data_IF_478366546795
#
_entry.id   IF_478366546795
#
_cell.length_a   1.000
_cell.length_b   1.000
_cell.length_c   1.000
_cell.angle_alpha   90.00
_cell.angle_beta   90.00
_cell.angle_gamma   90.00
#
_symmetry.space_group_name_H-M   'P 1'
#
loop_
_entity.id
_entity.type
_entity.pdbx_description
1 polymer ?
#
# COMPACT_ATOMS: atom_id res chain seq x y z
N UNK A 1 14.73 8.84 -4.37
CA UNK A 1 14.03 7.12 -4.51
C UNK A 1 14.38 6.80 -5.95
N UNK A 2 14.78 5.46 -5.50
CA UNK A 2 14.60 4.85 -6.69
C UNK A 2 13.84 4.47 -7.73
N UNK A 3 13.74 4.17 -9.21
CA UNK A 3 12.41 3.80 -10.10
C UNK A 3 12.43 2.20 -9.29
N UNK A 4 10.86 1.56 -9.44
CA UNK A 4 10.24 0.65 -9.57
C UNK A 4 11.53 -0.62 -10.16
N UNK A 5 11.72 -0.77 -11.49
CA UNK A 5 13.01 -1.47 -12.34
C UNK A 5 14.32 -1.16 -11.32
N UNK A 6 14.81 -0.55 -11.00
CA UNK A 6 16.05 -0.35 -10.38
C UNK A 6 15.84 -0.98 -9.10
N UNK A 7 14.84 -0.68 -8.59
CA UNK A 7 14.80 -2.01 -6.97
C UNK A 7 14.73 -3.01 -7.40
N UNK A 8 13.71 -3.66 -8.60
CA UNK A 8 13.71 -4.47 -8.76
C UNK A 8 15.11 -5.36 -9.31
N UNK A 9 15.80 -4.96 -10.09
CA UNK A 9 17.19 -5.91 -10.54
C UNK A 9 18.04 -5.56 -9.53
N UNK A 10 17.58 -5.28 -8.27
CA UNK A 10 18.44 -5.06 -6.88
C UNK A 10 18.09 -6.44 -6.24
N UNK A 11 17.24 -7.04 -6.31
CA UNK A 11 16.67 -8.51 -5.95
C UNK A 11 16.53 -9.27 -7.25
N UNK A 12 16.50 -9.29 -7.95
CA UNK A 12 16.34 -10.33 -8.93
C UNK A 12 17.64 -11.15 -9.37
N UNK A 13 17.92 -11.40 -8.60
CA UNK A 13 18.96 -12.44 -8.73
C UNK A 13 19.10 -14.23 -8.85
N UNK A 14 19.49 -14.89 -9.20
CA UNK A 14 19.54 -16.38 -9.34
C UNK A 14 19.46 -16.85 -8.00
N UNK A 15 19.78 -16.63 -6.75
CA UNK A 15 19.37 -16.96 -5.47
C UNK A 15 17.73 -16.22 -5.09
N UNK A 16 17.39 -15.56 -5.66
CA UNK A 16 16.10 -15.28 -5.04
C UNK A 16 15.15 -15.59 -5.80
N UNK A 17 15.38 -16.55 -7.04
CA UNK A 17 14.22 -16.68 -8.05
C UNK A 17 13.98 -18.04 -7.87
N UNK A 18 12.80 -17.61 -8.34
CA UNK A 18 11.91 -19.82 -8.08
C UNK A 18 11.22 -19.72 -9.02
N UNK A 19 11.72 -20.54 -9.57
CA UNK A 19 10.76 -21.37 -10.85
C UNK A 19 10.08 -22.44 -10.64
N UNK A 20 8.36 -22.46 -11.26
CA UNK A 20 7.60 -23.49 -11.01
C UNK A 20 7.29 -23.94 -12.31
N UNK A 21 7.34 -25.23 -12.63
CA UNK A 21 6.82 -25.34 -14.10
C UNK A 21 4.92 -25.98 -13.96
N UNK A 22 4.31 -25.69 -14.78
CA UNK A 22 2.90 -25.75 -14.54
C UNK A 22 2.46 -27.01 -14.31
N UNK A 23 3.46 -28.31 -14.35
CA UNK A 23 2.87 -29.80 -13.66
C UNK A 23 3.25 -29.66 -12.25
N UNK A 24 3.85 -28.53 -11.57
CA UNK A 24 4.14 -28.56 -10.41
C UNK A 24 3.15 -27.78 -9.30
N UNK A 25 2.75 -28.51 -8.12
CA UNK A 25 2.11 -27.95 -6.56
C UNK A 25 3.40 -26.77 -6.56
N UNK A 26 3.25 -25.85 -5.50
CA UNK A 26 3.61 -25.10 -4.97
C UNK A 26 3.00 -24.46 -4.18
N UNK A 27 3.75 -24.23 -2.79
CA UNK A 27 2.90 -23.60 -1.80
C UNK A 27 3.46 -21.93 -1.47
N UNK A 28 2.26 -21.07 -1.76
CA UNK A 28 2.91 -19.40 -1.25
C UNK A 28 2.18 -19.15 0.19
N UNK A 29 1.39 -20.05 1.14
CA UNK A 29 1.22 -19.49 1.91
C UNK A 29 2.75 -19.82 3.34
N UNK A 30 3.50 -20.17 3.16
CA UNK A 30 4.45 -20.23 3.68
C UNK A 30 4.97 -19.16 4.55
N UNK A 31 4.55 -19.59 5.87
CA UNK A 31 5.01 -18.32 6.78
C UNK A 31 5.92 -17.75 6.56
N UNK A 32 6.31 -15.93 6.73
CA UNK A 32 7.62 -15.62 6.65
C UNK A 32 8.20 -15.20 4.91
N UNK A 33 7.52 -16.17 4.13
CA UNK A 33 7.82 -16.15 2.76
C UNK A 33 6.80 -14.79 1.96
N UNK A 34 7.25 -14.17 1.48
CA UNK A 34 7.29 -13.17 -0.26
C UNK A 34 7.13 -13.44 -0.68
N UNK A 35 6.41 -13.31 -1.75
CA UNK A 35 6.87 -13.34 -3.12
C UNK A 35 6.45 -12.04 -4.26
N UNK A 36 6.92 -12.14 -5.35
CA UNK A 36 6.70 -10.94 -5.94
C UNK A 36 7.34 -12.01 -7.76
N UNK A 37 5.65 -11.46 -8.50
CA UNK A 37 5.87 -12.02 -9.82
C UNK A 37 6.36 -11.71 -10.80
N UNK A 38 7.80 -12.33 -11.25
CA UNK A 38 8.32 -12.04 -12.08
C UNK A 38 7.93 -12.41 -13.91
N UNK A 39 7.26 -13.45 -13.85
CA UNK A 39 6.67 -14.00 -15.31
C UNK A 39 5.51 -14.46 -14.87
N UNK A 40 4.63 -14.61 -16.21
CA UNK A 40 3.27 -16.19 -15.48
C UNK A 40 2.11 -15.27 -14.63
N UNK A 41 1.20 -16.18 -14.55
CA UNK A 41 -0.45 -15.38 -14.24
C UNK A 41 -0.66 -16.63 -12.85
N UNK A 42 -1.26 -15.89 -11.37
CA UNK A 42 -1.49 -17.17 -10.40
C UNK A 42 -3.14 -16.44 -9.97
N UNK A 43 -3.52 -17.63 -9.78
CA UNK A 43 -5.22 -17.01 -9.37
C UNK A 43 -4.84 -17.56 -8.14
N UNK A 44 -5.63 -16.88 -7.02
CA UNK A 44 -5.93 -16.85 -6.11
C UNK A 44 -7.35 -17.14 -6.09
N UNK A 45 -7.97 -18.09 -4.07
CA UNK A 45 -8.73 -18.33 -4.37
C UNK A 45 -9.63 -18.26 -2.67
N UNK A 46 -10.15 -16.63 -2.85
CA UNK A 46 -10.64 -17.44 -1.00
C UNK A 46 -11.76 -18.47 -0.53
N UNK A 47 -12.12 -18.11 1.00
CA UNK A 47 -12.59 -18.93 1.14
C UNK A 47 -14.11 -19.21 0.59
N UNK A 48 -14.93 -19.92 0.40
CA UNK A 48 -16.41 -20.70 0.02
C UNK A 48 -17.48 -19.36 0.72
N UNK A 49 -17.96 -18.65 0.19
CA UNK A 49 -19.29 -18.43 0.94
C UNK A 49 -19.82 -19.27 1.47
N UNK A 50 -20.72 -19.48 2.17
CA UNK A 50 -21.43 -20.12 3.06
C UNK A 50 -22.97 -20.23 2.37
N UNK A 51 -23.27 -18.79 2.26
CA UNK A 51 -24.68 -18.96 1.70
C UNK A 51 -24.61 -19.22 0.19
N UNK A 52 -23.68 -18.83 -0.51
CA UNK A 52 -23.87 -18.79 -2.15
C UNK A 52 -23.01 -19.71 -2.86
N UNK A 53 -22.10 -20.14 -1.99
CA UNK A 53 -20.93 -21.63 -2.50
C UNK A 53 -20.08 -20.97 -3.68
N UNK A 54 -20.33 -19.61 -3.72
CA UNK A 54 -18.77 -19.28 -4.73
C UNK A 54 -18.08 -18.99 -3.85
N UNK A 55 -16.51 -18.78 -4.57
CA UNK A 55 -15.46 -18.27 -4.06
C UNK A 55 -15.03 -17.13 -4.52
N UNK A 56 -14.31 -16.06 -3.88
CA UNK A 56 -13.94 -14.81 -4.61
C UNK A 56 -12.53 -15.07 -4.76
N UNK A 57 -12.49 -14.37 -6.36
CA UNK A 57 -11.04 -15.10 -7.48
C UNK A 57 -10.41 -13.69 -7.59
N UNK A 58 -9.21 -13.60 -7.22
CA UNK A 58 -8.24 -12.70 -8.11
C UNK A 58 -7.04 -13.65 -8.56
N UNK A 59 -6.86 -12.64 -9.49
CA UNK A 59 -5.73 -12.56 -10.47
C UNK A 59 -4.82 -12.41 -10.49
N UNK A 60 -3.12 -12.39 -10.10
CA UNK A 60 -1.84 -12.26 -10.00
C UNK A 60 -1.27 -12.26 -10.98
N UNK A 61 -0.53 -10.97 -11.34
CA UNK A 61 0.65 -11.22 -12.58
C UNK A 61 1.60 -10.77 -12.26
N UNK A 62 2.33 -10.30 -13.23
CA UNK A 62 3.67 -9.98 -13.64
C UNK A 62 3.47 -8.47 -12.78
N UNK A 63 4.90 -8.28 -11.69
CA UNK A 63 5.17 -7.26 -10.77
C UNK A 63 3.80 -7.05 -10.07
N UNK A 64 2.69 -8.26 -9.55
CA UNK A 64 2.25 -8.27 -8.35
C UNK A 64 2.50 -8.88 -6.60
N UNK A 65 2.48 -8.20 -6.13
CA UNK A 65 2.93 -8.84 -4.53
C UNK A 65 2.26 -9.84 -3.66
N UNK A 66 2.86 -10.92 -3.26
CA UNK A 66 1.84 -11.94 -2.63
C UNK A 66 2.78 -11.84 -1.55
N UNK A 67 1.84 -11.90 -0.24
CA UNK A 67 2.40 -12.21 1.08
C UNK A 67 3.26 -10.64 1.81
N UNK A 68 3.22 -9.58 1.06
CA UNK A 68 3.81 -8.28 1.90
C UNK A 68 3.13 -7.57 2.88
N UNK A 69 1.88 -7.92 2.62
CA UNK A 69 1.07 -7.18 3.73
C UNK A 69 1.00 -7.76 5.26
N UNK A 70 0.49 -9.37 4.59
CA UNK A 70 1.00 -10.63 5.55
C UNK A 70 1.77 -10.93 6.74
N UNK A 71 3.14 -10.99 6.02
CA UNK A 71 4.27 -10.98 6.59
C UNK A 71 4.91 -9.16 7.31
N UNK A 72 4.75 -8.43 7.25
CA UNK A 72 4.21 -7.18 7.95
C UNK A 72 3.91 -6.90 9.26
N UNK A 73 2.95 -7.71 9.26
CA UNK A 73 1.45 -7.95 10.33
C UNK A 73 1.67 -9.13 10.61
N UNK A 74 2.33 -10.27 10.63
CA UNK A 74 2.61 -11.60 11.33
C UNK A 74 1.11 -12.34 10.72
N UNK A 75 0.35 -11.97 9.84
CA UNK A 75 -1.04 -12.37 9.47
C UNK A 75 -0.12 -13.94 8.55
N UNK A 76 -1.13 -14.84 8.59
CA UNK A 76 -1.28 -16.04 7.80
C UNK A 76 -2.10 -15.39 6.17
N UNK A 77 -1.23 -16.43 5.38
CA UNK A 77 -2.18 -15.94 3.71
C UNK A 77 -3.00 -17.29 4.20
N UNK A 78 -4.17 -17.07 3.93
CA UNK A 78 -5.03 -17.93 3.99
C UNK A 78 -6.02 -18.03 2.62
N UNK A 79 -5.13 -17.91 1.59
CA UNK A 79 -5.89 -18.23 0.14
C UNK A 79 -5.56 -19.27 -0.79
N UNK A 80 -6.01 -20.23 -1.07
CA UNK A 80 -5.48 -21.37 -2.56
C UNK A 80 -4.85 -20.64 -3.19
N UNK A 81 -3.97 -20.84 -3.62
CA UNK A 81 -3.19 -20.08 -5.25
C UNK A 81 -3.25 -21.25 -6.17
N UNK A 82 -3.38 -20.67 -7.25
CA UNK A 82 -3.46 -22.07 -8.60
C UNK A 82 -2.78 -21.18 -9.90
N UNK A 83 -1.78 -21.92 -10.57
CA UNK A 83 -1.09 -21.97 -11.74
C UNK A 83 -1.62 -22.00 -13.10
N UNK A 84 -1.96 -21.22 -13.87
CA UNK A 84 -2.14 -22.63 -14.93
C UNK A 84 -0.86 -22.44 -16.21
N UNK A 85 -0.31 -22.08 -16.42
CA UNK A 85 1.68 -21.85 -16.78
C UNK A 85 2.64 -21.49 -16.24
N UNK A 86 3.69 -22.07 -16.35
CA UNK A 86 5.28 -21.71 -15.94
C UNK A 86 5.17 -20.59 -15.40
N UNK A 87 5.39 -20.35 -13.72
CA UNK A 87 5.72 -18.65 -13.19
C UNK A 87 7.13 -18.69 -12.45
N UNK A 88 7.50 -17.64 -12.26
CA UNK A 88 8.86 -17.04 -11.87
C UNK A 88 8.39 -16.31 -11.01
N UNK A 89 9.09 -16.71 -10.12
CA UNK A 89 8.70 -15.89 -8.74
C UNK A 89 10.24 -14.77 -8.01
N UNK A 90 10.27 -13.83 -7.27
CA UNK A 90 11.23 -13.52 -6.68
C UNK A 90 11.03 -13.62 -5.01
N UNK A 91 11.17 -14.58 -4.32
CA UNK A 91 11.20 -14.60 -2.78
C UNK A 91 12.22 -13.54 -2.41
N UNK A 92 11.59 -13.23 -1.13
CA UNK A 92 11.79 -12.41 0.29
C UNK A 92 11.63 -12.84 1.47
N UNK A 93 13.23 -13.08 1.95
CA UNK A 93 12.40 -13.05 4.04
C UNK A 93 11.60 -12.29 4.45
N UNK A 94 10.46 -12.44 4.65
CA UNK A 94 9.40 -12.01 5.45
C UNK A 94 9.78 -11.40 6.43
N UNK A 95 10.07 -12.44 7.63
CA UNK A 95 10.61 -11.76 8.62
C UNK A 95 11.94 -10.49 8.83
N UNK A 96 12.79 -10.66 7.36
CA UNK A 96 13.91 -9.74 7.32
C UNK A 96 12.96 -8.34 7.26
N UNK A 97 11.91 -8.24 6.23
CA UNK A 97 11.42 -7.22 5.15
C UNK A 97 10.36 -6.44 6.43
N UNK A 98 9.86 -7.13 7.40
CA UNK A 98 9.29 -6.64 8.90
C UNK A 98 10.33 -6.13 9.50
N UNK A 99 11.36 -6.28 9.94
CA UNK A 99 12.03 -5.89 10.58
C UNK A 99 12.42 -3.98 10.13
N UNK A 100 12.98 -4.47 9.02
CA UNK A 100 13.37 -3.60 7.94
C UNK A 100 12.04 -2.62 8.36
N UNK A 101 10.88 -2.44 7.72
CA UNK A 101 10.05 -1.91 8.28
C UNK A 101 9.75 -1.24 9.61
N UNK A 102 9.97 -2.38 10.60
CA UNK A 102 9.83 -1.68 11.94
C UNK A 102 11.16 -0.71 12.45
N UNK A 103 12.61 -0.78 11.82
CA UNK A 103 13.52 -0.08 11.61
C UNK A 103 12.91 1.38 10.91
N UNK A 104 12.42 1.47 9.59
CA UNK A 104 12.38 2.83 8.89
C UNK A 104 11.70 3.89 9.57
N UNK A 105 12.20 4.96 8.66
CA UNK A 105 11.61 6.01 9.02
C UNK A 105 10.08 5.73 8.98
N UNK A 106 9.35 7.31 10.00
CA UNK A 106 8.05 7.69 10.26
C UNK A 106 7.14 8.06 8.78
N UNK A 107 7.77 7.96 7.68
CA UNK A 107 6.79 8.39 6.57
C UNK A 107 6.70 7.10 5.45
N UNK A 108 7.91 6.25 5.66
CA UNK A 108 7.77 5.01 5.12
C UNK A 108 6.97 4.38 5.98
N UNK A 109 6.83 3.68 7.10
CA UNK A 109 5.91 3.39 8.10
C UNK A 109 4.35 3.66 7.57
N UNK A 110 4.18 4.87 8.00
CA UNK A 110 2.55 5.64 7.57
C UNK A 110 2.21 5.24 6.98
N UNK A 111 2.91 5.29 5.44
CA UNK A 111 2.58 5.12 4.02
C UNK A 111 1.89 3.22 4.56
N UNK A 112 2.98 2.74 4.12
CA UNK A 112 2.89 1.08 4.44
C UNK A 112 1.81 0.86 5.71
N UNK A 113 1.58 1.15 6.53
CA UNK A 113 0.68 0.87 7.54
C UNK A 113 -0.91 1.29 6.75
N UNK A 114 -1.18 2.55 6.57
CA UNK A 114 -1.95 3.03 5.39
C UNK A 114 -2.27 1.93 4.55
N UNK A 115 -1.21 1.75 3.85
CA UNK A 115 -1.81 0.77 2.83
C UNK A 115 -2.32 -0.50 3.24
N UNK A 116 -1.73 -1.14 4.25
CA UNK A 116 -2.31 -2.15 4.93
C UNK A 116 -3.35 -2.80 5.41
N UNK A 117 -3.69 -0.97 6.27
CA UNK A 117 -4.69 -1.12 6.59
C UNK A 117 -6.15 -0.79 5.59
N UNK A 118 -5.89 -0.35 4.70
CA UNK A 118 -7.29 -0.49 3.62
C UNK A 118 -7.18 -2.01 3.03
N UNK A 119 -5.91 -2.68 2.36
CA UNK A 119 -5.76 -4.22 2.09
C UNK A 119 -6.71 -5.39 2.47
N UNK A 120 -6.64 -5.02 4.17
CA UNK A 120 -7.21 -6.16 5.05
C UNK A 120 -8.47 -5.45 5.41
N UNK A 121 -9.25 -4.39 4.61
CA UNK A 121 -10.30 -3.48 5.50
C UNK A 121 -10.14 -3.14 6.66
N UNK A 122 -9.38 -2.93 7.53
CA UNK A 122 -9.68 -2.87 8.74
C UNK A 122 -10.05 -1.81 9.24
N UNK A 123 -11.30 -1.99 10.11
CA UNK A 123 -12.50 -1.37 10.81
C UNK A 123 -11.50 -0.67 11.93
N UNK A 124 -11.94 0.81 12.13
CA UNK A 124 -11.22 1.13 12.99
C UNK A 124 -11.04 0.58 14.17
N UNK A 125 -10.27 0.96 15.27
CA UNK A 125 -9.84 0.28 16.36
C UNK A 125 -8.28 -0.54 16.96
N UNK A 126 -7.82 -0.98 16.05
CA UNK A 126 -6.59 -1.10 16.24
C UNK A 126 -5.93 0.52 15.98
N UNK A 127 -5.89 1.00 17.41
CA UNK A 127 -4.61 1.84 17.50
C UNK A 127 -3.33 1.37 17.04
N UNK A 128 -2.89 2.17 15.60
CA UNK A 128 -1.06 1.79 15.45
C UNK A 128 -0.41 3.19 16.41
N UNK A 129 0.11 3.10 17.25
CA UNK A 129 0.94 4.21 18.04
C UNK A 129 1.60 4.83 17.15
N UNK A 130 1.47 4.95 15.94
CA UNK A 130 2.18 5.73 15.42
C UNK A 130 1.46 7.43 14.88
N UNK A 131 0.50 7.31 15.55
CA UNK A 131 -0.03 8.91 15.62
C UNK A 131 0.63 9.55 16.36
N UNK A 132 0.91 9.66 17.47
CA UNK A 132 1.78 10.36 18.39
C UNK A 132 2.93 10.46 18.40
N UNK A 133 3.56 9.74 16.85
CA UNK A 133 5.33 10.15 16.77
C UNK A 133 5.46 11.06 15.86
N UNK A 134 4.65 11.13 14.57
CA UNK A 134 4.39 12.06 13.89
C UNK A 134 4.07 13.21 14.56
N UNK A 135 2.76 13.56 15.25
CA UNK A 135 2.22 14.61 15.90
C UNK A 135 2.81 15.44 16.73
N UNK A 136 3.33 14.83 17.55
CA UNK A 136 4.04 14.93 18.90
C UNK A 136 5.68 15.56 18.89
N UNK A 137 6.20 14.93 17.29
CA UNK A 137 7.58 15.38 17.15
C UNK A 137 7.61 16.78 16.85
N UNK A 138 7.70 17.68 17.99
CA UNK A 138 8.03 19.40 18.55
C UNK A 138 9.07 19.76 17.75
N UNK A 139 9.75 18.99 17.19
CA UNK A 139 11.27 19.32 16.51
C UNK A 139 11.21 19.58 15.01
N UNK A 140 9.97 19.74 14.28
CA UNK A 140 9.48 19.75 13.14
C UNK A 140 8.70 20.70 12.64
N UNK A 141 8.74 21.97 12.33
CA UNK A 141 7.65 22.97 11.56
C UNK A 141 7.06 22.11 10.55
N UNK A 142 5.73 21.24 10.94
CA UNK A 142 5.25 21.35 9.43
C UNK A 142 4.32 22.32 9.09
N UNK A 143 4.56 22.26 7.51
CA UNK A 143 3.25 22.76 6.82
C UNK A 143 1.55 22.48 7.23
N UNK A 144 1.37 23.29 8.02
CA UNK A 144 -0.17 22.91 8.11
C UNK A 144 -1.39 23.76 7.57
N UNK A 145 -2.10 22.96 6.74
CA UNK A 145 -3.06 23.93 5.84
C UNK A 145 -4.93 23.73 6.50
N UNK A 146 -5.89 24.49 6.68
CA UNK A 146 -6.73 24.21 7.56
C UNK A 146 -8.10 24.66 6.35
N UNK A 147 -8.73 23.11 6.28
CA UNK A 147 -10.33 23.51 5.21
C UNK A 147 -11.27 23.63 6.21
N UNK A 148 -12.21 24.40 5.72
CA UNK A 148 -13.69 24.02 6.29
C UNK A 148 -14.60 23.06 6.09
N UNK A 149 -15.65 22.86 6.24
CA UNK A 149 -16.73 21.54 5.80
C UNK A 149 -16.69 21.66 4.51
N UNK A 150 -16.80 20.53 3.62
CA UNK A 150 -17.72 20.94 2.02
C UNK A 150 -15.86 21.18 1.25
N UNK A 151 -14.67 21.94 1.90
CA UNK A 151 -13.80 22.65 0.82
C UNK A 151 -13.34 21.31 0.35
N UNK A 152 -12.71 21.29 -0.88
CA UNK A 152 -12.29 20.74 -1.88
C UNK A 152 -10.56 20.71 -1.82
N UNK A 153 -10.07 19.93 -1.45
CA UNK A 153 -8.86 20.03 -0.62
C UNK A 153 -7.98 19.68 -1.64
N UNK A 154 -8.43 18.85 -3.22
CA UNK A 154 -8.17 18.70 -4.24
C UNK A 154 -8.98 17.76 -5.46
N UNK A 155 -8.80 18.29 -6.33
CA UNK A 155 -9.54 17.88 -7.41
C UNK A 155 -9.13 16.64 -8.18
N UNK A 156 -10.14 15.38 -8.63
CA UNK A 156 -9.54 14.92 -10.03
C UNK A 156 -9.15 15.38 -11.14
N UNK A 157 -7.74 15.05 -11.85
CA UNK A 157 -6.79 15.07 -12.81
C UNK A 157 -6.16 16.38 -12.34
N UNK A 158 -5.96 16.70 -11.11
CA UNK A 158 -5.25 17.73 -10.86
C UNK A 158 -3.86 17.08 -10.56
N UNK A 159 -2.99 18.15 -10.52
CA UNK A 159 -1.00 17.94 -10.58
C UNK A 159 -1.13 17.52 -8.94
N UNK A 160 -0.56 16.37 -8.64
CA UNK A 160 -0.07 15.90 -7.39
C UNK A 160 1.03 16.90 -6.90
N UNK A 161 1.31 17.77 -5.47
CA UNK A 161 2.37 18.13 -5.38
C UNK A 161 2.64 17.88 -3.72
N UNK A 162 1.65 17.14 -2.84
CA UNK A 162 1.85 16.91 -1.68
C UNK A 162 1.00 15.80 -1.36
N UNK A 163 1.22 15.26 -0.45
CA UNK A 163 0.30 14.03 0.51
C UNK A 163 0.00 14.67 1.89
N UNK A 164 -1.10 14.54 2.54
CA UNK A 164 -1.40 14.90 3.56
C UNK A 164 -2.12 13.80 4.61
N UNK A 165 -1.68 14.18 5.82
CA UNK A 165 -1.73 13.38 6.89
C UNK A 165 -2.83 14.11 7.72
N UNK A 166 -3.85 13.43 8.14
CA UNK A 166 -5.35 13.86 8.99
C UNK A 166 -5.10 14.25 10.45
N UNK A 167 -4.65 15.61 10.67
CA UNK A 167 -4.21 16.21 12.09
C UNK A 167 -5.32 16.00 13.18
N UNK A 168 -6.55 16.83 12.30
CA UNK A 168 -7.88 16.93 12.99
C UNK A 168 -9.27 16.89 11.74
N UNK A 169 -9.61 16.87 12.17
CA UNK A 169 -11.46 16.28 10.58
C UNK A 169 -11.60 14.94 10.55
N UNK A 170 -12.42 14.90 9.50
CA UNK A 170 -12.77 14.08 8.36
C UNK A 170 -12.87 14.61 6.89
N UNK A 171 -12.18 13.26 6.38
CA UNK A 171 -12.31 13.79 4.84
C UNK A 171 -12.31 12.52 4.03
N UNK A 172 -13.21 12.70 2.90
CA UNK A 172 -14.02 12.06 1.65
C UNK A 172 -13.39 11.70 0.57
N UNK A 173 -12.87 10.21 0.29
CA UNK A 173 -12.36 10.29 -1.16
C UNK A 173 -13.84 9.98 -1.65
N UNK A 174 -13.53 10.55 -2.67
CA UNK A 174 -14.98 11.08 -3.92
C UNK A 174 -14.88 10.20 -4.90
N UNK A 175 -15.28 9.42 -6.16
CA UNK A 175 -14.55 8.94 -7.59
C UNK A 175 -15.67 9.99 -8.27
N UNK A 176 -15.24 10.11 -9.28
CA UNK A 176 -15.65 10.89 -10.52
C UNK A 176 -16.81 10.90 -11.03
N UNK A 177 -17.76 9.53 -11.07
CA UNK A 177 -19.18 9.32 -10.50
C UNK A 177 -19.35 10.09 -9.57
N UNK A 178 -18.70 10.38 -8.30
CA UNK A 178 -19.86 11.03 -7.47
C UNK A 178 -19.65 10.16 -5.81
N UNK A 179 -19.47 8.67 -6.62
CA UNK A 179 -19.51 7.90 -5.24
C UNK A 179 -18.07 8.11 -4.13
N UNK A 180 -18.91 8.48 -2.93
CA UNK A 180 -17.98 8.07 -1.75
C UNK A 180 -17.17 6.57 -1.87
N UNK A 181 -15.50 6.76 -1.54
CA UNK A 181 -14.86 5.24 -1.95
C UNK A 181 -14.53 5.36 -0.30
N UNK A 182 -14.07 6.45 0.50
CA UNK A 182 -13.24 6.51 1.63
C UNK A 182 -14.12 7.57 2.44
N UNK A 183 -13.89 6.95 4.08
CA UNK A 183 -13.88 8.57 5.01
C UNK A 183 -12.53 7.98 5.60
N UNK A 184 -11.97 9.55 5.47
CA UNK A 184 -10.47 8.95 6.15
C UNK A 184 -10.62 10.58 7.73
N UNK A 185 -10.00 9.20 8.33
CA UNK A 185 -9.76 10.23 9.92
C UNK A 185 -8.55 10.59 10.67
N UNK A 186 -8.55 11.02 11.52
CA UNK A 186 -7.46 11.55 12.02
C UNK A 186 -6.30 10.55 12.25
N UNK A 187 -5.35 10.04 11.84
CA UNK A 187 -3.65 10.00 12.07
C UNK A 187 -4.35 9.11 10.62
N UNK A 188 -5.12 9.04 9.75
CA UNK A 188 -5.01 8.63 8.26
C UNK A 188 -4.14 9.80 7.34
N UNK A 189 -3.51 9.19 6.44
CA UNK A 189 -2.87 9.79 5.17
C UNK A 189 -3.69 9.48 3.97
N UNK A 190 -3.53 10.47 2.80
CA UNK A 190 -3.99 10.60 1.92
C UNK A 190 -2.88 11.15 0.22
N UNK A 191 -3.18 10.78 -0.57
CA UNK A 191 -2.42 11.52 -1.80
C UNK A 191 -1.36 11.74 -2.08
N UNK A 192 -0.92 10.34 -1.77
CA UNK A 192 0.85 9.53 -1.20
C UNK A 192 1.04 9.19 -3.09
N UNK A 193 -0.04 8.41 -3.15
CA UNK A 193 -0.04 7.45 -4.28
C UNK A 193 0.48 8.20 -5.92
N UNK A 194 -0.36 9.04 -6.08
CA UNK A 194 -0.52 10.22 -7.20
C UNK A 194 1.01 10.93 -6.91
N UNK A 195 1.66 11.11 -5.77
CA UNK A 195 3.43 11.65 -5.60
C UNK A 195 4.21 10.46 -6.06
N UNK A 196 4.06 9.66 -5.59
CA UNK A 196 5.17 8.85 -5.82
C UNK A 196 4.95 7.82 -7.34
N UNK A 197 3.78 7.91 -7.80
CA UNK A 197 4.01 7.48 -8.84
C UNK A 197 4.23 8.88 -10.26
N UNK A 198 4.26 10.03 -9.74
CA UNK A 198 4.26 11.02 -10.16
C UNK A 198 3.01 11.24 -11.43
N UNK A 199 1.64 11.06 -11.19
CA UNK A 199 0.51 11.08 -11.91
C UNK A 199 -0.38 12.34 -11.14
N UNK A 200 -1.20 12.08 -12.22
CA UNK A 200 -2.55 13.28 -11.85
C UNK A 200 -3.36 12.37 -10.26
N UNK A 201 -4.07 13.14 -9.93
CA UNK A 201 -5.09 13.09 -8.57
C UNK A 201 -6.10 12.08 -9.46
N UNK A 202 -6.16 10.79 -9.28
CA UNK A 202 -7.47 9.66 -9.30
C UNK A 202 -8.47 10.22 -9.04
N UNK A 203 -8.69 10.81 -8.32
CA UNK A 203 -10.50 11.10 -7.09
C UNK A 203 -10.25 12.45 -6.53
N UNK A 204 -11.25 13.08 -6.34
CA UNK A 204 -11.50 14.21 -5.42
C UNK A 204 -11.54 13.90 -4.10
N UNK A 205 -10.96 14.56 -3.66
CA UNK A 205 -10.62 14.97 -1.58
C UNK A 205 -11.74 16.33 -1.07
N UNK A 206 -12.47 15.80 -0.49
CA UNK A 206 -13.14 16.69 0.34
C UNK A 206 -13.14 16.43 1.73
N UNK A 207 -13.18 17.83 2.75
CA UNK A 207 -13.51 17.85 3.94
C UNK A 207 -14.75 17.92 4.62
N UNK A 208 -15.16 16.84 5.48
CA UNK A 208 -16.78 16.43 5.30
C UNK A 208 -16.67 16.48 7.17
N UNK A 209 -15.60 17.80 7.83
CA UNK A 209 -15.86 18.78 8.71
C UNK A 209 -14.98 19.48 8.52
N UNK A 210 -14.64 20.67 9.32
CA UNK A 210 -13.19 21.46 9.45
C UNK A 210 -12.54 20.22 9.85
N UNK A 211 -11.18 20.59 9.10
CA UNK A 211 -9.87 19.62 8.90
C UNK A 211 -8.49 20.48 9.26
N UNK A 212 -7.17 20.16 10.24
CA UNK A 212 -5.89 20.24 9.74
C UNK A 212 -5.55 19.24 9.55
N UNK A 213 -4.29 19.59 8.68
CA UNK A 213 -4.03 18.84 7.46
C UNK A 213 -2.53 19.37 8.05
N UNK A 214 -1.40 18.08 7.78
CA UNK A 214 -0.04 18.52 7.83
C UNK A 214 0.03 18.02 6.12
N UNK A 215 0.42 19.00 5.49
CA UNK A 215 1.52 18.63 4.19
C UNK A 215 2.34 18.72 3.89
N UNK A 216 2.53 17.37 3.30
CA UNK A 216 4.19 16.88 2.92
C UNK A 216 4.25 16.66 1.16
N UNK A 217 5.45 17.84 0.84
CA UNK A 217 5.38 18.36 -0.03
C UNK A 217 6.22 17.09 -1.26
N UNK A 218 6.82 16.55 -2.04
CA UNK A 218 7.20 15.47 -3.29
C UNK A 218 8.52 16.04 -3.18
N UNK A 219 8.87 16.90 -2.94
CA UNK A 219 10.21 16.70 -2.75
C UNK A 219 11.11 16.06 -1.14
N UNK A 220 9.96 16.41 -0.43
CA UNK A 220 10.21 15.76 1.26
C UNK A 220 10.26 14.25 1.16
N UNK A 221 9.10 13.60 0.57
CA UNK A 221 8.60 12.56 0.85
C UNK A 221 9.74 11.60 -0.36
N UNK A 222 10.40 12.11 -1.02
CA UNK A 222 10.69 11.34 -2.24
C UNK A 222 12.16 11.08 -1.77
N UNK A 223 13.06 11.99 -1.11
CA UNK A 223 14.01 12.20 0.03
C UNK A 223 13.88 11.43 1.16
N UNK A 224 12.82 11.31 2.13
CA UNK A 224 12.75 10.26 3.27
C UNK A 224 12.39 9.07 2.88
N UNK A 225 11.41 8.79 1.42
CA UNK A 225 11.32 7.44 1.37
C UNK A 225 12.84 6.77 0.62
N UNK A 226 13.49 7.95 -0.08
CA UNK A 226 14.88 7.31 -0.86
C UNK A 226 16.10 6.77 0.09
N UNK A 227 15.80 7.80 1.15
CA UNK A 227 16.56 7.10 2.25
C UNK A 227 16.96 5.79 3.44
N UNK A 228 15.46 5.23 2.68
CA UNK A 228 15.01 4.08 3.37
C UNK A 228 16.05 2.98 2.31
N UNK A 229 15.85 1.23 2.83
CA UNK A 229 16.46 0.40 2.37
C UNK A 229 15.45 0.06 1.30
N UNK A 230 16.04 -0.50 0.22
CA UNK A 230 15.67 -0.92 -1.06
C UNK A 230 14.47 -1.70 -1.06
N UNK A 231 14.81 -2.78 -0.43
CA UNK A 231 13.18 -3.46 0.88
C UNK A 231 12.07 -2.64 0.84
N UNK A 232 12.86 -2.09 1.85
CA UNK A 232 11.78 -0.78 2.11
C UNK A 232 11.15 0.13 1.36
N UNK A 233 11.68 0.73 0.59
CA UNK A 233 11.29 1.37 -0.80
C UNK A 233 10.36 0.49 -1.80
N UNK A 234 10.57 -0.57 -2.03
CA UNK A 234 10.28 -1.58 -3.05
C UNK A 234 8.70 -2.03 -2.43
N UNK A 235 8.54 -2.23 -0.97
CA UNK A 235 7.36 -2.47 -0.65
C UNK A 235 6.21 -1.45 -0.17
N UNK A 236 7.03 -0.33 -0.48
CA UNK A 236 6.10 1.47 -0.39
C UNK A 236 5.25 1.23 -2.02
N UNK A 237 6.22 0.82 -2.89
CA UNK A 237 5.62 0.85 -4.30
C UNK A 237 4.62 -0.49 -4.17
N UNK A 238 5.28 -1.73 -3.96
CA UNK A 238 4.29 -2.52 -4.42
C UNK A 238 3.04 -2.95 -3.44
N UNK A 239 2.67 -2.27 -1.81
CA UNK A 239 1.48 -2.02 -1.23
C UNK A 239 0.77 -0.90 -2.04
N UNK A 240 1.35 -0.02 -2.50
CA UNK A 240 0.76 1.33 -3.03
C UNK A 240 -0.10 0.28 -4.36
N UNK A 241 0.16 0.15 -5.23
CA UNK A 241 0.25 -0.70 -6.53
C UNK A 241 -0.95 -1.56 -6.15
N UNK A 242 -0.99 -2.46 -5.06
CA UNK A 242 -1.97 -3.45 -4.68
C UNK A 242 -3.33 -3.02 -4.23
N UNK A 243 -3.55 -1.52 -3.93
CA UNK A 243 -4.44 -0.62 -3.54
C UNK A 243 -4.93 -0.46 -4.46
N UNK A 244 -4.03 0.01 -5.54
CA UNK A 244 -5.01 0.52 -6.75
C UNK A 244 -5.49 -0.48 -7.81
N UNK A 245 -4.91 -1.88 -7.63
CA UNK A 245 -5.82 -2.77 -7.95
C UNK A 245 -7.51 -3.19 -7.51
N UNK A 246 -6.93 -3.12 -6.20
CA UNK A 246 -8.31 -3.23 -5.08
C UNK A 246 -9.35 -2.15 -5.41
N UNK A 247 -8.93 -1.00 -5.48
CA UNK A 247 -9.83 0.24 -6.01
C UNK A 247 -10.58 0.15 -7.30
N UNK A 248 -9.47 -0.86 -8.37
CA UNK A 248 -10.31 -0.75 -9.32
C UNK A 248 -11.45 -1.59 -9.51
N UNK A 249 -11.23 -2.64 -8.61
CA UNK A 249 -12.62 -3.87 -8.49
C UNK A 249 -13.97 -3.52 -7.82
N UNK A 250 -13.97 -2.01 -6.87
CA UNK A 250 -14.79 -1.67 -6.78
C UNK A 250 -15.71 -0.25 -7.51
#
# INVERSE_FOLDING_TARGET
MLSFDELLEQFNTVENQVKVAVSEEFNLNIKDEVFLIESGTIKAYGEKNPKTGGRQTKTFREHDPIGFAEAITSREKLLDFKHSSDITLIKFDGANLRKQVNDSNIFAKSIIKYSIGRIFELKKGNNFAFEDELLYNKNKIWDRVRFAHDDVIYSAGSTSKNMYLIEKGLVQIIATDGKVLANLNKGECFGEAAIIKGRERKYTTKAKSDCSLISIGKPMLEQQIGSESPLVQLSVLLLLKRLELMNNFN
#
